data_IF_903381698242
#
_entry.id   IF_903381698242
#
_cell.length_a   1.000
_cell.length_b   1.000
_cell.length_c   1.000
_cell.angle_alpha   90.00
_cell.angle_beta   90.00
_cell.angle_gamma   90.00
#
_symmetry.space_group_name_H-M   'P 1'
#
loop_
_entity.id
_entity.type
_entity.pdbx_description
1 polymer ?
#
# COMPACT_ATOMS: atom_id res chain seq x y z
N UNK A 1 -24.74 32.13 13.65
CA UNK A 1 -23.80 32.29 13.18
C UNK A 1 -22.95 30.79 12.59
N UNK A 2 -22.40 31.02 11.48
CA UNK A 2 -21.97 29.78 11.40
C UNK A 2 -20.28 30.09 12.63
N UNK A 3 -20.01 28.73 12.90
CA UNK A 3 -18.87 28.56 14.31
C UNK A 3 -17.77 29.11 13.22
N UNK A 4 -16.68 30.35 13.88
CA UNK A 4 -15.68 30.40 13.31
C UNK A 4 -14.30 29.11 12.96
N UNK A 5 -13.93 28.79 11.80
CA UNK A 5 -12.77 27.67 11.60
C UNK A 5 -11.91 28.51 12.07
N UNK A 6 -10.70 27.82 13.12
CA UNK A 6 -9.26 27.92 12.78
C UNK A 6 -8.36 27.02 12.03
N UNK A 7 -8.11 27.15 11.39
CA UNK A 7 -6.84 26.36 10.21
C UNK A 7 -5.46 26.31 10.29
N UNK A 8 -4.89 25.51 10.79
CA UNK A 8 -3.76 25.24 11.66
C UNK A 8 -3.11 23.92 10.68
N UNK A 9 -2.07 24.39 10.14
CA UNK A 9 -0.83 23.23 9.40
C UNK A 9 0.21 23.45 10.01
N UNK A 10 0.49 21.89 10.09
CA UNK A 10 1.70 21.28 10.58
C UNK A 10 3.16 20.71 9.83
N UNK A 11 4.15 21.34 9.66
CA UNK A 11 4.82 20.77 8.99
C UNK A 11 5.78 19.55 9.84
N UNK A 12 5.81 18.51 9.47
CA UNK A 12 5.96 17.48 10.87
C UNK A 12 7.09 16.56 10.82
N UNK A 13 8.23 16.78 11.66
CA UNK A 13 9.32 16.42 12.09
C UNK A 13 9.42 15.26 13.47
N UNK A 14 10.33 14.35 13.31
CA UNK A 14 10.91 13.50 14.49
C UNK A 14 10.67 14.39 15.61
N UNK A 15 11.58 15.36 16.15
CA UNK A 15 11.69 16.17 17.25
C UNK A 15 10.68 16.91 17.88
N UNK A 16 10.26 17.66 16.28
CA UNK A 16 9.63 18.89 16.49
C UNK A 16 8.51 19.39 14.83
N UNK A 17 7.79 19.71 15.44
CA UNK A 17 6.51 20.52 14.36
C UNK A 17 7.05 22.36 13.94
N UNK A 18 6.47 22.68 12.78
CA UNK A 18 6.80 23.78 12.68
C UNK A 18 4.76 24.36 12.18
N UNK A 19 4.62 24.84 13.17
CA UNK A 19 3.08 24.74 12.86
C UNK A 19 2.84 26.63 12.36
N UNK A 20 1.88 26.59 11.38
CA UNK A 20 1.14 27.53 11.17
C UNK A 20 -0.06 27.67 10.93
N UNK A 21 -0.82 28.89 11.62
CA UNK A 21 -2.38 28.69 11.64
C UNK A 21 -3.16 30.52 11.60
N UNK A 22 -4.16 30.53 10.98
CA UNK A 22 -4.54 31.85 10.73
C UNK A 22 -5.70 32.45 11.84
N UNK A 23 -5.19 33.33 12.40
CA UNK A 23 -6.94 33.43 13.35
C UNK A 23 -7.99 33.74 12.19
N UNK A 24 -9.34 33.08 12.71
CA UNK A 24 -10.03 33.65 11.78
C UNK A 24 -10.74 34.84 11.81
N UNK A 25 -10.86 35.33 12.54
CA UNK A 25 -11.29 36.99 12.34
C UNK A 25 -10.44 37.60 12.23
N UNK A 26 -9.18 38.15 12.42
CA UNK A 26 -8.21 39.14 12.31
C UNK A 26 -7.72 38.65 10.72
N UNK A 27 -7.54 37.23 10.24
CA UNK A 27 -6.75 37.11 9.78
C UNK A 27 -5.30 36.77 9.27
N UNK A 28 -4.67 37.11 10.79
CA UNK A 28 -3.41 37.29 11.04
C UNK A 28 -2.68 36.00 10.93
N UNK A 29 -1.54 35.85 10.51
CA UNK A 29 -0.69 34.45 10.68
C UNK A 29 0.00 34.63 11.43
N UNK A 30 0.03 33.31 12.53
CA UNK A 30 1.22 33.40 13.24
C UNK A 30 1.93 31.63 13.17
N UNK A 31 3.09 31.74 13.57
CA UNK A 31 4.11 30.80 13.49
C UNK A 31 4.57 30.13 14.70
N UNK A 32 5.20 28.95 14.69
CA UNK A 32 5.95 28.86 16.27
C UNK A 32 6.30 27.66 15.93
N UNK A 33 7.22 26.89 16.97
CA UNK A 33 8.05 25.25 16.77
C UNK A 33 7.31 24.92 18.30
N UNK A 34 6.69 23.53 17.82
CA UNK A 34 6.69 22.58 19.25
C UNK A 34 7.43 21.19 19.52
N UNK A 35 7.62 21.31 20.20
CA UNK A 35 8.01 19.52 20.43
C UNK A 35 7.35 18.45 20.23
N UNK A 36 7.99 17.24 19.32
CA UNK A 36 6.81 16.10 19.36
C UNK A 36 6.77 15.64 20.73
N UNK A 37 6.21 16.02 21.48
CA UNK A 37 5.52 15.49 22.89
C UNK A 37 3.91 15.92 22.79
N UNK A 38 3.38 14.47 23.78
CA UNK A 38 1.88 15.12 24.10
C UNK A 38 1.52 16.05 24.90
N UNK A 39 2.50 16.29 25.96
CA UNK A 39 2.40 17.59 26.22
C UNK A 39 1.89 18.61 25.70
N UNK A 40 3.14 19.21 24.90
CA UNK A 40 3.59 20.47 23.66
C UNK A 40 2.19 20.55 22.92
N UNK A 41 1.85 19.22 22.10
CA UNK A 41 0.86 19.35 21.43
C UNK A 41 -0.61 19.69 22.00
N UNK A 42 -1.02 19.10 23.08
CA UNK A 42 -1.88 19.40 23.91
C UNK A 42 -1.81 21.42 24.57
N UNK A 43 -0.53 21.53 24.77
CA UNK A 43 -0.40 22.87 25.22
C UNK A 43 -0.68 24.29 24.09
N UNK A 44 -0.15 23.46 22.93
CA UNK A 44 -0.65 24.05 21.29
C UNK A 44 -2.08 24.21 21.16
N UNK A 45 -2.70 23.51 21.42
CA UNK A 45 -3.84 23.22 20.84
C UNK A 45 -4.90 24.25 21.72
N UNK A 46 -4.41 23.87 23.00
CA UNK A 46 -4.93 24.83 24.22
C UNK A 46 -4.65 26.50 24.17
N UNK A 47 -3.85 26.84 23.43
CA UNK A 47 -3.08 28.24 23.38
C UNK A 47 -4.15 28.76 22.15
N UNK A 48 -4.01 27.86 21.27
CA UNK A 48 -4.85 28.23 20.01
C UNK A 48 -6.53 28.82 20.16
N UNK A 49 -6.87 27.49 21.12
CA UNK A 49 -8.17 27.80 21.42
C UNK A 49 -8.32 28.74 22.59
N UNK A 50 -8.00 29.36 23.07
CA UNK A 50 -7.96 30.57 24.27
C UNK A 50 -7.82 31.68 23.19
N UNK A 51 -6.99 31.97 22.10
CA UNK A 51 -6.72 32.95 20.98
C UNK A 51 -7.76 32.92 19.95
N UNK A 52 -8.27 31.55 19.73
CA UNK A 52 -9.49 31.52 18.54
C UNK A 52 -10.07 30.45 18.81
N UNK A 53 -11.06 31.31 19.66
CA UNK A 53 -12.63 30.07 20.17
C UNK A 53 -12.94 29.80 18.71
N UNK A 54 -13.67 28.54 18.98
CA UNK A 54 -14.59 28.37 17.58
C UNK A 54 -13.56 26.31 17.18
N UNK A 55 -13.97 25.86 16.44
CA UNK A 55 -13.55 24.71 15.66
C UNK A 55 -12.10 24.21 14.91
N UNK A 56 -11.48 23.99 15.21
CA UNK A 56 -10.14 23.64 15.41
C UNK A 56 -9.58 22.83 13.91
N UNK A 57 -9.01 22.95 12.78
CA UNK A 57 -8.99 22.11 12.22
C UNK A 57 -7.29 22.00 11.57
N UNK A 58 -6.98 20.79 11.88
CA UNK A 58 -5.23 20.94 12.17
C UNK A 58 -5.31 19.41 10.68
N UNK A 59 -4.18 20.27 9.64
CA UNK A 59 -3.43 19.32 8.45
C UNK A 59 -2.63 19.10 8.74
N UNK A 60 -1.53 18.16 8.51
CA UNK A 60 -0.62 17.68 8.14
C UNK A 60 -0.12 16.75 7.31
N UNK A 61 1.13 16.71 6.23
CA UNK A 61 1.17 15.45 5.54
C UNK A 61 1.86 14.52 5.91
N UNK A 62 1.39 12.76 5.08
CA UNK A 62 1.68 11.68 5.58
C UNK A 62 3.36 11.48 5.67
N UNK A 63 3.73 11.30 6.81
CA UNK A 63 5.44 10.75 7.13
C UNK A 63 5.34 10.48 8.22
N UNK A 64 6.92 10.33 9.05
CA UNK A 64 7.30 9.53 10.19
C UNK A 64 6.42 9.62 11.08
N UNK A 65 5.54 10.82 11.59
CA UNK A 65 3.92 10.49 12.58
C UNK A 65 3.27 10.37 12.79
N UNK A 66 3.30 9.53 11.57
CA UNK A 66 2.17 8.51 11.23
C UNK A 66 1.14 8.86 11.33
N UNK A 67 0.13 7.84 12.20
CA UNK A 67 -1.42 8.40 12.25
C UNK A 67 -1.91 8.79 13.97
N UNK A 68 -0.69 8.17 15.02
CA UNK A 68 -0.69 8.45 15.84
C UNK A 68 -1.12 10.17 16.40
N UNK A 69 -0.59 11.04 15.51
CA UNK A 69 -0.49 12.31 15.83
C UNK A 69 -2.42 12.84 15.37
N UNK A 70 -2.77 12.50 14.51
CA UNK A 70 -4.33 12.51 14.01
C UNK A 70 -5.42 11.77 15.29
N UNK A 71 -4.76 10.81 15.62
CA UNK A 71 -5.33 10.35 17.12
C UNK A 71 -5.89 11.56 18.31
N UNK A 72 -4.25 11.74 18.23
CA UNK A 72 -4.01 12.58 19.46
C UNK A 72 -5.06 14.05 19.38
N UNK A 73 -4.77 14.88 18.34
CA UNK A 73 -5.71 15.70 18.01
C UNK A 73 -6.78 15.59 18.11
N UNK A 74 -7.58 14.57 17.54
CA UNK A 74 -9.17 14.32 17.49
C UNK A 74 -9.40 13.90 18.91
N UNK A 75 -8.71 13.52 19.86
CA UNK A 75 -8.88 13.51 21.37
C UNK A 75 -9.04 14.57 22.27
N UNK A 76 -8.30 15.79 21.21
CA UNK A 76 -8.18 17.37 22.01
C UNK A 76 -9.74 18.02 21.27
N UNK A 77 -10.24 17.51 20.42
CA UNK A 77 -11.39 17.75 20.08
C UNK A 77 -11.44 18.65 18.50
N UNK A 78 -10.22 18.28 18.10
CA UNK A 78 -9.79 18.80 16.91
C UNK A 78 -10.58 17.76 15.50
N UNK A 79 -10.23 18.73 14.48
CA UNK A 79 -10.60 18.22 12.95
C UNK A 79 -9.38 17.96 12.45
N UNK A 80 -9.00 17.01 12.49
CA UNK A 80 -7.69 16.35 12.03
C UNK A 80 -7.32 15.54 10.76
N UNK A 81 -6.65 16.18 9.63
CA UNK A 81 -6.58 15.69 8.67
C UNK A 81 -5.32 15.27 8.24
N UNK A 82 -4.87 14.28 7.95
CA UNK A 82 -3.46 13.73 6.93
C UNK A 82 -3.41 13.85 5.51
N UNK A 83 -2.66 14.84 5.12
CA UNK A 83 -2.56 14.83 3.59
C UNK A 83 -1.60 14.26 2.82
N UNK A 84 -2.23 13.60 1.57
CA UNK A 84 -1.40 13.32 0.65
C UNK A 84 -0.12 13.83 0.05
N UNK A 85 1.70 13.83 0.61
CA UNK A 85 2.26 14.56 0.32
C UNK A 85 2.63 14.98 -1.36
N UNK A 86 2.47 13.30 -2.03
CA UNK A 86 2.32 13.49 -3.39
C UNK A 86 1.37 14.37 -4.29
N UNK A 87 0.46 15.10 -3.81
CA UNK A 87 -0.72 15.59 -4.12
C UNK A 87 -0.40 17.29 -3.95
N UNK A 88 -0.02 17.48 -2.77
CA UNK A 88 0.63 18.46 -2.39
C UNK A 88 1.29 20.03 -3.59
N UNK A 89 0.42 20.31 -3.97
CA UNK A 89 0.66 21.13 -5.50
C UNK A 89 2.16 22.17 -4.98
N UNK A 90 2.94 22.20 -5.65
CA UNK A 90 4.14 22.88 -5.72
C UNK A 90 4.04 23.54 -6.87
N UNK A 91 5.01 25.17 -6.77
CA UNK A 91 4.97 25.92 -8.18
C UNK A 91 6.44 25.11 -8.99
N UNK A 92 6.19 25.59 -10.16
CA UNK A 92 7.50 25.09 -10.93
C UNK A 92 8.90 25.97 -10.63
N UNK A 93 9.49 25.59 -10.56
CA UNK A 93 10.91 26.22 -10.14
C UNK A 93 11.42 26.74 -8.86
N UNK A 94 10.43 26.42 -7.73
CA UNK A 94 10.36 26.79 -6.38
C UNK A 94 11.59 25.96 -5.95
N UNK A 95 13.05 26.32 -5.88
CA UNK A 95 14.03 25.39 -5.26
C UNK A 95 14.36 25.54 -4.20
N UNK A 96 13.75 26.45 -3.26
CA UNK A 96 14.23 27.04 -1.72
C UNK A 96 13.28 26.47 -0.87
N UNK A 97 13.52 25.35 -0.16
CA UNK A 97 13.00 24.25 0.15
C UNK A 97 13.56 24.44 1.95
N UNK A 98 11.81 25.04 2.80
CA UNK A 98 12.26 25.40 4.63
C UNK A 98 10.71 25.25 4.91
N UNK A 99 11.28 24.72 6.24
CA UNK A 99 9.86 23.93 7.26
C UNK A 99 9.41 25.21 7.33
N UNK A 100 9.57 26.36 7.54
CA UNK A 100 8.44 27.38 7.49
C UNK A 100 7.59 27.34 6.50
N UNK A 101 8.19 27.41 5.00
CA UNK A 101 7.46 27.68 3.76
C UNK A 101 6.50 26.59 3.60
N UNK A 102 7.13 25.34 3.86
CA UNK A 102 6.42 23.94 3.48
C UNK A 102 4.89 24.40 4.75
N UNK A 103 4.96 25.13 6.04
CA UNK A 103 4.03 25.10 6.88
C UNK A 103 2.66 25.98 6.34
N UNK A 104 3.74 27.14 5.70
CA UNK A 104 2.93 28.33 5.35
C UNK A 104 2.18 27.64 4.01
N UNK A 105 2.48 27.04 3.41
CA UNK A 105 2.29 26.49 1.86
C UNK A 105 0.94 25.86 2.35
N UNK A 106 1.27 25.13 3.03
CA UNK A 106 0.24 23.84 3.51
C UNK A 106 -1.04 24.34 4.03
N UNK A 107 -1.04 25.33 5.32
CA UNK A 107 -1.98 25.96 5.82
C UNK A 107 -2.69 27.15 4.32
N UNK A 108 -2.14 27.79 3.71
CA UNK A 108 -2.51 28.26 2.41
C UNK A 108 -3.68 27.39 1.35
N UNK A 109 -3.33 26.31 1.31
CA UNK A 109 -3.61 25.49 0.32
C UNK A 109 -4.81 24.55 1.32
N UNK A 110 -4.97 24.48 2.13
CA UNK A 110 -5.89 24.21 3.50
C UNK A 110 -6.97 24.80 3.35
N UNK A 111 -6.45 26.14 3.88
CA UNK A 111 -8.02 27.03 3.92
C UNK A 111 -8.74 27.13 2.52
N UNK A 112 -8.07 27.09 1.29
CA UNK A 112 -8.08 26.71 0.03
C UNK A 112 -9.54 25.78 0.28
N UNK A 113 -9.55 24.61 0.83
CA UNK A 113 -9.88 23.66 0.40
C UNK A 113 -9.09 22.47 -0.93
N UNK A 114 -7.63 23.13 -1.05
CA UNK A 114 -7.36 21.91 -2.28
C UNK A 114 -5.83 20.91 -1.96
N UNK A 115 -6.31 20.65 -0.42
CA UNK A 115 -5.61 19.25 0.09
C UNK A 115 -6.19 18.23 -0.15
N UNK A 116 -5.47 17.08 -0.49
CA UNK A 116 -6.52 15.76 -0.83
C UNK A 116 -6.06 14.93 0.57
N UNK A 117 -7.07 14.65 1.43
CA UNK A 117 -7.13 13.72 2.27
C UNK A 117 -6.59 12.39 2.04
N UNK A 118 -5.15 11.57 3.26
CA UNK A 118 -5.24 10.40 3.21
C UNK A 118 -6.32 9.72 4.62
N UNK A 119 -6.85 8.41 3.78
CA UNK A 119 -7.67 7.87 4.70
C UNK A 119 -6.93 7.43 5.81
N UNK A 120 -7.02 7.65 7.37
CA UNK A 120 -6.21 7.20 8.31
C UNK A 120 -7.14 6.01 8.90
N UNK A 121 -5.80 4.46 8.76
CA UNK A 121 -6.79 3.54 9.64
C UNK A 121 -6.70 3.51 10.14
N UNK A 122 -7.92 2.60 11.43
CA UNK A 122 -7.98 2.43 12.88
C UNK A 122 -6.59 1.32 13.27
N UNK A 123 -6.54 1.89 14.76
CA UNK A 123 -4.89 1.49 15.18
C UNK A 123 -5.01 -0.25 15.36
N UNK A 124 -5.97 -0.99 15.08
CA UNK A 124 -5.89 -2.02 15.01
C UNK A 124 -5.81 -2.36 13.00
N UNK A 125 -6.36 -1.97 12.37
CA UNK A 125 -5.89 -2.09 10.94
C UNK A 125 -4.67 -1.71 10.31
N UNK A 126 -3.93 -0.95 11.12
CA UNK A 126 -2.52 0.06 11.05
C UNK A 126 -1.90 -0.91 11.62
N UNK A 127 -1.90 -1.83 12.76
CA UNK A 127 -0.91 -3.06 13.30
C UNK A 127 -1.28 -4.06 12.06
N UNK A 128 -2.50 -4.24 11.68
CA UNK A 128 -2.49 -5.15 10.77
C UNK A 128 -1.73 -5.06 9.37
N UNK A 129 -1.74 -3.97 8.97
CA UNK A 129 -0.70 -3.68 7.88
C UNK A 129 0.94 -3.55 8.12
N UNK A 130 0.94 -3.35 9.41
CA UNK A 130 2.51 -3.23 9.77
C UNK A 130 3.27 -4.84 9.84
N UNK A 131 2.35 -6.20 10.20
CA UNK A 131 2.40 -7.20 10.21
C UNK A 131 2.40 -7.82 8.72
N UNK A 132 1.82 -7.68 7.69
CA UNK A 132 2.16 -7.95 6.63
C UNK A 132 3.52 -6.93 6.24
N UNK A 133 3.33 -5.87 6.74
CA UNK A 133 5.00 -5.30 5.73
C UNK A 133 5.73 -5.63 6.68
N UNK A 134 6.52 -6.23 7.62
CA UNK A 134 7.03 -6.89 8.60
C UNK A 134 7.61 -8.66 7.65
N UNK A 135 6.27 -9.01 7.27
CA UNK A 135 6.54 -10.25 6.13
C UNK A 135 7.66 -9.78 4.79
N UNK A 136 6.89 -8.99 4.31
CA UNK A 136 7.67 -8.64 3.23
C UNK A 136 8.98 -7.96 3.24
N UNK A 137 9.08 -7.44 4.24
CA UNK A 137 10.79 -6.79 4.51
C UNK A 137 11.72 -8.13 4.97
N UNK A 138 10.90 -9.17 5.48
CA UNK A 138 11.55 -10.40 5.50
C UNK A 138 11.83 -11.62 4.83
N UNK A 139 10.85 -11.50 3.63
CA UNK A 139 11.20 -11.79 2.28
C UNK A 139 12.26 -11.22 1.91
N UNK A 140 12.35 -9.77 1.78
CA UNK A 140 13.45 -9.42 0.70
C UNK A 140 14.53 -9.03 1.41
N UNK A 141 14.76 -9.66 2.84
CA UNK A 141 16.53 -9.73 3.83
C UNK A 141 16.25 -11.36 3.06
N UNK A 142 15.69 -12.29 3.40
CA UNK A 142 16.01 -13.77 3.06
C UNK A 142 16.53 -13.27 1.43
N UNK A 143 16.09 -12.94 0.30
CA UNK A 143 16.08 -12.81 -0.84
C UNK A 143 17.49 -11.96 -0.44
N UNK A 144 17.99 -11.29 -0.36
CA UNK A 144 19.44 -10.60 -0.55
C UNK A 144 20.20 -11.53 -0.10
N UNK A 145 20.43 -12.33 1.31
CA UNK A 145 20.88 -13.27 2.13
C UNK A 145 21.33 -14.19 0.77
N UNK A 146 20.39 -14.76 0.25
CA UNK A 146 20.20 -15.81 -1.19
C UNK A 146 21.36 -15.58 -2.17
N UNK A 147 20.93 -14.42 -2.43
CA UNK A 147 21.64 -13.38 -3.40
C UNK A 147 23.08 -13.18 -2.90
N UNK A 148 23.65 -12.93 -1.51
CA UNK A 148 25.11 -12.97 -1.16
C UNK A 148 25.84 -14.08 -1.10
N UNK A 149 25.03 -15.31 -0.96
CA UNK A 149 25.83 -16.62 -0.39
C UNK A 149 26.36 -17.05 -2.26
N UNK A 150 24.90 -16.99 -3.36
CA UNK A 150 24.86 -17.33 -4.17
C UNK A 150 25.78 -16.65 -5.19
N UNK A 151 26.20 -15.50 -5.35
CA UNK A 151 27.28 -14.43 -5.63
C UNK A 151 28.51 -14.64 -5.20
N UNK A 152 28.89 -15.19 -3.38
CA UNK A 152 29.82 -15.13 -3.64
C UNK A 152 30.11 -16.92 -3.88
N UNK A 153 29.69 -17.68 -4.05
CA UNK A 153 29.79 -19.21 -4.83
C UNK A 153 30.50 -19.02 -6.24
N UNK A 154 29.40 -18.65 -6.81
CA UNK A 154 29.69 -18.08 -8.50
C UNK A 154 31.63 -17.64 -8.50
N UNK A 155 31.89 -16.37 -7.65
CA UNK A 155 33.16 -15.18 -7.54
C UNK A 155 34.41 -16.67 -6.99
N UNK A 156 33.98 -17.96 -6.50
CA UNK A 156 34.93 -18.95 -6.24
C UNK A 156 34.96 -20.05 -7.03
N UNK A 157 33.82 -20.19 -7.75
CA UNK A 157 33.95 -21.29 -9.28
C UNK A 157 32.67 -21.80 -8.87
N UNK A 158 31.91 -22.15 -7.57
CA UNK A 158 31.02 -23.18 -7.33
C UNK A 158 29.69 -22.68 -8.23
N UNK A 159 29.66 -23.37 -8.83
CA UNK A 159 27.96 -23.36 -9.85
C UNK A 159 27.26 -24.44 -9.64
N UNK A 160 26.20 -24.02 -9.12
CA UNK A 160 24.98 -25.10 -9.55
C UNK A 160 24.07 -24.90 -10.71
N UNK A 161 24.16 -26.74 -11.54
CA UNK A 161 24.10 -26.68 -12.87
C UNK A 161 22.43 -27.76 -12.44
N UNK A 162 22.17 -28.63 -11.36
CA UNK A 162 21.52 -29.47 -11.26
C UNK A 162 20.02 -28.78 -11.21
N UNK A 163 19.65 -27.95 -11.80
CA UNK A 163 18.29 -27.22 -11.38
C UNK A 163 17.94 -26.22 -10.83
N UNK A 164 17.13 -25.40 -10.49
CA UNK A 164 15.95 -24.42 -9.74
C UNK A 164 17.38 -24.45 -8.26
N UNK A 165 17.62 -23.13 -7.90
CA UNK A 165 18.17 -23.00 -6.79
C UNK A 165 17.36 -23.22 -5.71
N UNK A 166 17.73 -23.32 -4.71
CA UNK A 166 16.79 -23.05 -2.94
C UNK A 166 16.22 -24.25 -2.88
N UNK A 167 15.96 -25.27 -3.94
CA UNK A 167 15.71 -26.51 -3.44
C UNK A 167 16.18 -27.41 -2.56
N UNK A 168 15.68 -29.01 -1.77
CA UNK A 168 16.34 -29.82 -1.43
C UNK A 168 17.30 -30.26 -1.77
N UNK A 169 17.45 -30.18 -3.34
CA UNK A 169 18.93 -30.49 -3.94
C UNK A 169 19.69 -29.38 -4.22
N UNK A 170 19.47 -28.13 -3.88
CA UNK A 170 20.78 -27.30 -3.79
C UNK A 170 21.08 -27.36 -2.74
N UNK A 171 19.57 -27.78 -2.06
CA UNK A 171 20.27 -27.66 -0.35
C UNK A 171 21.64 -28.64 0.05
N UNK A 172 21.19 -29.83 -0.72
CA UNK A 172 22.20 -30.79 -0.47
C UNK A 172 23.93 -30.69 -1.19
N UNK A 173 23.05 -30.59 -1.90
CA UNK A 173 24.81 -29.68 -2.75
C UNK A 173 25.40 -28.62 -2.01
N UNK A 174 24.79 -27.69 -1.72
CA UNK A 174 25.56 -26.91 -0.65
C UNK A 174 25.80 -27.34 0.65
N UNK A 175 25.71 -28.09 1.35
CA UNK A 175 26.11 -28.96 1.97
C UNK A 175 27.58 -30.39 1.63
N UNK A 176 27.38 -30.47 0.48
CA UNK A 176 28.39 -31.38 0.11
C UNK A 176 29.78 -30.50 -0.09
N UNK A 177 29.80 -29.16 -0.64
CA UNK A 177 30.97 -28.56 -0.97
C UNK A 177 31.85 -28.33 0.45
N UNK A 178 33.07 -28.08 -0.16
CA UNK A 178 34.45 -28.17 0.83
C UNK A 178 35.35 -26.88 0.40
N UNK A 179 35.49 -26.26 1.00
CA UNK A 179 36.48 -25.12 1.16
C UNK A 179 37.70 -25.38 1.81
N UNK A 180 38.67 -25.21 1.11
CA UNK A 180 40.19 -24.99 1.39
C UNK A 180 40.53 -23.91 2.41
N UNK A 181 40.01 -23.01 2.12
CA UNK A 181 40.66 -22.04 2.99
C UNK A 181 39.46 -21.39 4.01
N UNK A 182 39.92 -21.14 5.99
CA UNK A 182 38.61 -21.14 6.49
C UNK A 182 38.02 -20.29 6.66
N UNK A 183 38.82 -18.92 5.78
CA UNK A 183 37.73 -17.77 5.94
C UNK A 183 36.49 -18.00 5.10
N UNK A 184 36.97 -18.58 3.86
CA UNK A 184 36.02 -18.36 2.80
C UNK A 184 34.98 -19.64 3.62
N UNK A 185 35.29 -20.45 3.86
CA UNK A 185 34.43 -21.81 4.90
C UNK A 185 33.56 -20.99 5.75
N UNK A 186 33.95 -19.84 6.84
CA UNK A 186 33.17 -18.92 7.79
C UNK A 186 32.09 -18.12 7.00
N UNK A 187 32.77 -17.97 5.92
CA UNK A 187 31.92 -16.53 5.31
C UNK A 187 30.58 -17.72 4.81
N UNK A 188 30.76 -18.68 4.28
CA UNK A 188 29.69 -19.41 3.77
C UNK A 188 29.14 -19.84 4.71
N UNK A 189 29.33 -20.37 5.99
CA UNK A 189 28.57 -20.82 7.18
C UNK A 189 27.42 -19.43 7.69
N UNK A 190 28.59 -18.60 8.04
CA UNK A 190 27.39 -17.38 8.26
C UNK A 190 26.31 -16.77 7.20
N UNK A 191 27.08 -16.79 6.08
CA UNK A 191 25.65 -16.54 5.09
C UNK A 191 24.23 -17.84 4.84
N UNK A 192 24.75 -18.68 5.04
CA UNK A 192 24.09 -19.96 5.28
C UNK A 192 22.74 -19.87 6.60
N UNK A 193 23.82 -19.71 7.95
CA UNK A 193 23.03 -19.48 8.93
C UNK A 193 21.99 -18.49 8.87
N UNK A 194 22.19 -17.27 8.05
CA UNK A 194 21.87 -15.74 8.00
C UNK A 194 20.15 -16.65 6.74
N UNK A 195 20.57 -17.60 6.19
CA UNK A 195 19.14 -17.79 5.30
C UNK A 195 18.63 -19.03 5.73
N UNK A 196 18.86 -19.59 6.78
CA UNK A 196 18.30 -20.60 7.66
C UNK A 196 16.96 -19.70 8.58
N UNK A 197 17.62 -18.67 9.07
CA UNK A 197 17.05 -17.54 10.17
C UNK A 197 16.09 -16.71 9.40
N UNK A 198 16.23 -16.72 8.69
CA UNK A 198 15.13 -15.91 7.71
C UNK A 198 13.78 -16.95 7.07
N UNK A 199 14.48 -17.66 6.62
CA UNK A 199 13.38 -18.74 6.53
C UNK A 199 12.72 -19.34 7.44
N UNK A 200 12.98 -18.97 8.72
CA UNK A 200 12.43 -19.44 9.95
C UNK A 200 11.09 -18.20 10.34
N UNK A 201 12.40 -17.09 10.09
CA UNK A 201 11.32 -16.12 10.62
C UNK A 201 10.10 -15.52 9.20
N UNK A 202 10.24 -15.80 8.14
CA UNK A 202 9.16 -15.68 7.06
C UNK A 202 8.10 -16.94 7.60
N UNK A 203 8.29 -18.11 7.89
CA UNK A 203 7.60 -18.92 8.51
C UNK A 203 7.24 -18.67 9.52
N UNK A 204 7.42 -18.29 10.73
CA UNK A 204 6.72 -17.28 11.72
C UNK A 204 6.02 -16.82 11.33
N UNK A 205 6.18 -15.34 10.44
CA UNK A 205 5.27 -14.56 9.72
C UNK A 205 4.15 -15.24 9.20
N UNK A 206 4.23 -16.25 8.06
CA UNK A 206 3.26 -16.67 7.60
C UNK A 206 1.98 -17.58 8.70
N UNK A 207 2.52 -17.82 9.66
CA UNK A 207 1.41 -18.80 10.75
C UNK A 207 0.83 -17.60 10.92
N UNK A 208 1.18 -16.51 11.91
CA UNK A 208 0.32 -15.55 12.17
C UNK A 208 -0.30 -15.01 11.10
N UNK A 209 0.00 -14.70 9.66
CA UNK A 209 -0.93 -13.89 8.99
C UNK A 209 -1.96 -14.98 8.30
N UNK A 210 -1.62 -16.44 8.57
CA UNK A 210 -2.68 -17.57 8.57
C UNK A 210 -3.57 -17.25 9.10
N UNK A 211 -3.50 -17.16 10.61
CA UNK A 211 -4.37 -17.23 11.57
C UNK A 211 -5.29 -15.57 11.80
N UNK A 212 -4.43 -14.57 11.17
CA UNK A 212 -5.01 -12.79 10.99
C UNK A 212 -5.96 -13.20 9.50
N UNK A 213 -5.57 -14.07 8.38
CA UNK A 213 -6.68 -14.04 7.83
C UNK A 213 -7.83 -14.81 7.74
N UNK A 214 -7.74 -15.47 9.36
CA UNK A 214 -9.18 -16.44 9.43
C UNK A 214 -9.85 -15.79 10.47
N UNK A 215 -9.99 -14.43 10.73
CA UNK A 215 -10.41 -13.52 12.33
C UNK A 215 -11.91 -12.96 11.32
N UNK A 216 -12.36 -12.60 11.71
CA UNK A 216 -14.13 -12.13 11.49
C UNK A 216 -13.52 -11.00 10.71
N UNK A 217 -12.52 -10.27 10.75
CA UNK A 217 -12.67 -9.26 10.20
C UNK A 217 -12.09 -8.98 8.59
N UNK A 218 -10.99 -10.41 8.32
CA UNK A 218 -10.83 -10.63 7.11
C UNK A 218 -11.43 -11.61 6.16
N UNK A 219 -12.09 -12.77 7.47
CA UNK A 219 -11.93 -14.69 6.98
C UNK A 219 -12.79 -14.31 5.77
N UNK A 220 -13.93 -13.17 5.29
CA UNK A 220 -15.08 -13.36 4.31
C UNK A 220 -14.50 -12.95 3.13
N UNK A 221 -14.17 -11.81 3.50
CA UNK A 221 -13.42 -10.80 2.22
C UNK A 221 -11.88 -11.55 2.01
N UNK A 222 -10.62 -11.99 2.25
CA UNK A 222 -9.87 -13.00 2.11
C UNK A 222 -10.48 -14.19 1.29
N UNK A 223 -11.64 -14.55 1.73
CA UNK A 223 -11.90 -16.11 1.22
C UNK A 223 -12.58 -15.78 -0.52
N UNK A 224 -13.30 -14.66 -0.90
CA UNK A 224 -14.09 -14.23 -2.06
C UNK A 224 -12.91 -13.72 -2.81
N UNK A 225 -12.22 -13.16 -2.66
CA UNK A 225 -11.08 -12.69 -3.05
C UNK A 225 -9.70 -14.06 -3.78
N UNK A 226 -9.88 -14.60 -2.29
CA UNK A 226 -9.10 -15.89 -3.19
C UNK A 226 -9.29 -16.71 -4.27
N UNK A 227 -10.89 -16.62 -4.70
CA UNK A 227 -11.70 -17.36 -5.88
C UNK A 227 -10.47 -16.88 -6.86
N UNK A 228 -10.08 -15.54 -7.05
CA UNK A 228 -9.69 -14.88 -8.22
C UNK A 228 -8.14 -15.37 -8.68
N UNK A 229 -7.80 -15.75 -10.08
CA UNK A 229 -6.75 -16.13 -10.28
C UNK A 229 -5.31 -15.22 -9.88
N UNK A 230 -4.16 -16.45 -9.15
CA UNK A 230 -3.25 -15.25 -9.11
C UNK A 230 -3.41 -14.52 -7.22
N UNK A 231 -4.42 -15.01 -6.65
CA UNK A 231 -4.61 -14.43 -5.21
C UNK A 231 -4.53 -15.73 -4.30
N UNK A 232 -3.26 -15.67 -3.84
CA UNK A 232 -3.85 -16.32 -2.26
C UNK A 232 -3.89 -15.97 -1.13
N UNK A 233 -3.60 -16.42 -0.29
CA UNK A 233 -4.60 -16.20 1.21
C UNK A 233 -3.62 -14.62 1.66
N UNK A 234 -2.25 -14.75 1.41
CA UNK A 234 -1.20 -13.39 1.75
C UNK A 234 -1.62 -12.80 0.43
N UNK A 235 -1.41 -12.93 -0.58
CA UNK A 235 -1.91 -11.58 -1.40
C UNK A 235 -3.56 -10.48 -1.68
N UNK A 236 -4.73 -11.65 -1.17
CA UNK A 236 -5.56 -11.13 -0.50
C UNK A 236 -5.67 -10.68 0.94
N UNK A 237 -4.77 -10.86 1.23
CA UNK A 237 -4.73 -10.27 2.93
C UNK A 237 -4.12 -8.71 2.59
N UNK A 238 -2.45 -8.59 2.42
CA UNK A 238 -2.29 -7.46 2.21
C UNK A 238 -2.90 -6.25 1.05
N UNK A 239 -3.75 -7.28 -0.04
CA UNK A 239 -4.35 -5.83 -0.59
C UNK A 239 -5.48 -5.33 0.38
N UNK A 240 -6.04 -6.18 1.29
CA UNK A 240 -7.04 -5.56 2.20
C UNK A 240 -6.14 -5.10 3.55
N UNK A 241 -5.42 -5.39 4.08
CA UNK A 241 -4.22 -4.26 5.14
C UNK A 241 -4.21 -2.96 4.27
N UNK A 242 -3.35 -3.12 3.56
CA UNK A 242 -3.53 -1.60 2.03
C UNK A 242 -3.96 -1.01 1.93
N UNK A 243 -5.64 -1.31 1.58
CA UNK A 243 -6.66 -0.61 0.96
C UNK A 243 -7.76 -0.03 2.23
N UNK A 244 -7.47 -1.05 3.42
CA UNK A 244 -8.59 -0.96 4.36
C UNK A 244 -10.06 -0.52 3.95
N UNK A 245 -10.66 0.28 3.89
CA UNK A 245 -11.67 0.63 3.26
C UNK A 245 -12.24 0.58 2.29
N UNK A 246 -12.83 -0.59 1.81
CA UNK A 246 -12.83 -0.17 0.32
C UNK A 246 -14.23 0.51 0.01
N UNK A 247 -15.35 0.68 0.79
CA UNK A 247 -16.71 1.47 0.93
C UNK A 247 -16.46 3.16 0.33
N UNK A 248 -15.34 3.60 0.22
CA UNK A 248 -14.66 5.15 0.25
C UNK A 248 -14.41 5.18 -1.31
N UNK A 249 -14.34 4.25 -2.25
CA UNK A 249 -14.12 3.87 -3.60
C UNK A 249 -15.42 3.90 -4.28
N UNK A 250 -16.44 5.49 -4.29
CA UNK A 250 -17.92 5.17 -5.72
C UNK A 250 -17.43 4.68 -6.63
N UNK A 251 -16.48 3.94 -7.42
CA UNK A 251 -16.39 3.55 -8.44
C UNK A 251 -15.04 2.84 -9.10
N UNK A 252 -15.37 1.80 -9.85
CA UNK A 252 -14.06 1.08 -9.69
C UNK A 252 -13.03 2.12 -10.28
N UNK A 253 -13.24 2.97 -11.02
CA UNK A 253 -12.38 3.98 -11.93
C UNK A 253 -11.36 4.82 -10.73
N UNK A 254 -12.08 4.85 -9.49
CA UNK A 254 -11.47 6.02 -8.44
C UNK A 254 -10.77 4.53 -7.96
N UNK A 255 -11.02 3.52 -7.79
CA UNK A 255 -9.93 2.50 -6.91
C UNK A 255 -8.58 2.86 -8.07
N UNK A 256 -8.91 2.37 -9.49
CA UNK A 256 -7.61 1.97 -10.39
C UNK A 256 -7.20 3.71 -10.28
N UNK A 257 -7.63 4.89 -10.09
CA UNK A 257 -6.93 5.94 -9.83
C UNK A 257 -5.85 5.71 -8.67
N UNK A 258 -6.22 5.68 -7.44
CA UNK A 258 -5.63 5.46 -6.22
C UNK A 258 -4.58 4.17 -6.20
N UNK A 259 -4.94 3.80 -7.27
CA UNK A 259 -3.57 2.90 -7.14
C UNK A 259 -2.97 2.67 -8.37
N UNK A 260 -2.93 3.90 -9.09
CA UNK A 260 -2.28 4.90 -10.30
C UNK A 260 -1.94 3.47 -11.64
N UNK A 261 -2.73 2.88 -11.42
CA UNK A 261 -2.69 2.53 -12.86
C UNK A 261 -3.58 3.01 -13.86
N UNK A 262 -4.31 4.22 -13.70
CA UNK A 262 -4.42 5.16 -15.32
C UNK A 262 -3.39 5.61 -15.69
N UNK A 263 -3.69 5.75 -16.88
CA UNK A 263 -3.32 6.15 -18.26
C UNK A 263 -2.94 7.99 -17.66
N UNK A 264 -1.80 8.47 -17.77
CA UNK A 264 -1.58 9.84 -17.45
C UNK A 264 -2.43 10.10 -18.68
N UNK A 265 -2.27 11.55 -18.75
CA UNK A 265 -3.16 12.22 -20.15
C UNK A 265 -2.09 13.51 -20.25
N UNK A 266 -1.75 13.87 -21.40
CA UNK A 266 -0.90 15.10 -21.59
C UNK A 266 -1.87 15.58 -23.44
N UNK A 267 -2.91 16.53 -22.73
CA UNK A 267 -4.25 16.69 -23.83
C UNK A 267 -4.25 18.10 -24.13
N UNK A 268 -3.73 18.58 -25.63
CA UNK A 268 -4.02 19.98 -25.65
C UNK A 268 -4.58 20.21 -27.32
N UNK A 269 -6.15 20.67 -26.83
CA UNK A 269 -6.65 21.02 -28.17
C UNK A 269 -7.28 19.68 -28.66
N UNK A 270 -6.88 19.34 -29.70
CA UNK A 270 -7.33 18.04 -30.69
C UNK A 270 -6.91 16.67 -30.77
N UNK A 271 -5.49 17.05 -29.71
CA UNK A 271 -4.47 15.87 -30.01
C UNK A 271 -4.49 15.45 -28.59
N UNK A 272 -5.00 14.43 -28.28
CA UNK A 272 -4.91 13.15 -27.08
C UNK A 272 -3.89 12.22 -27.31
N UNK A 273 -3.20 12.67 -26.35
CA UNK A 273 -1.48 12.00 -26.03
C UNK A 273 -1.61 11.04 -24.76
N UNK A 274 -1.67 10.26 -24.87
CA UNK A 274 -2.40 8.84 -23.84
C UNK A 274 -0.60 8.49 -23.15
N UNK A 275 -0.17 9.12 -21.86
CA UNK A 275 1.44 8.56 -21.45
C UNK A 275 1.20 7.02 -20.54
N UNK A 276 2.54 6.73 -19.96
CA UNK A 276 2.41 6.30 -19.12
C UNK A 276 1.17 6.13 -17.77
N UNK A 277 1.23 4.77 -17.04
CA UNK A 277 0.28 4.79 -15.97
C UNK A 277 0.97 5.99 -15.31
N UNK A 278 0.00 7.06 -13.93
CA UNK A 278 0.41 7.58 -12.95
C UNK A 278 1.20 7.16 -11.91
N UNK A 279 1.52 6.25 -11.76
CA UNK A 279 2.19 5.14 -10.58
C UNK A 279 1.91 6.07 -9.06
N UNK A 280 0.93 6.98 -9.05
CA UNK A 280 0.58 7.62 -7.76
C UNK A 280 -0.24 6.28 -6.71
N UNK A 281 -0.29 6.75 -5.70
CA UNK A 281 -0.87 6.20 -4.58
C UNK A 281 0.05 4.68 -4.14
N UNK A 282 -0.80 3.48 -4.12
CA UNK A 282 -0.66 2.37 -3.39
C UNK A 282 0.43 1.36 -4.19
N UNK A 283 1.60 1.90 -4.11
CA UNK A 283 2.75 1.05 -4.99
C UNK A 283 2.56 -1.18 -4.96
N UNK A 284 2.49 -1.05 -3.12
CA UNK A 284 2.04 -2.46 -2.78
C UNK A 284 1.65 -3.30 -3.28
N UNK A 285 0.29 -3.08 -3.03
CA UNK A 285 -0.87 -3.50 -4.27
C UNK A 285 -0.93 -3.21 -5.63
N UNK A 286 -0.54 -2.16 -6.33
CA UNK A 286 0.54 -2.27 -7.65
C UNK A 286 0.62 -3.19 -7.90
N UNK A 287 2.17 -3.52 -7.24
CA UNK A 287 2.55 -4.79 -7.56
C UNK A 287 2.49 -6.02 -7.42
N UNK A 288 1.74 -6.68 -6.23
CA UNK A 288 0.71 -7.82 -6.24
C UNK A 288 -0.23 -7.91 -6.93
N UNK A 289 -1.04 -6.80 -7.80
CA UNK A 289 -2.03 -6.90 -9.07
C UNK A 289 -1.12 -6.81 -9.91
N UNK A 290 -0.15 -6.47 -10.29
CA UNK A 290 0.61 -7.11 -11.51
C UNK A 290 1.23 -8.11 -11.75
N UNK A 291 1.76 -8.62 -10.46
CA UNK A 291 1.85 -10.22 -10.05
C UNK A 291 0.67 -11.22 -10.19
N UNK A 292 -0.43 -10.67 -9.99
CA UNK A 292 -1.14 -11.74 -10.02
C UNK A 292 -2.08 -11.57 -11.46
N UNK A 293 -1.75 -10.37 -12.22
CA UNK A 293 -1.99 -10.28 -13.68
C UNK A 293 -1.51 -10.96 -14.49
N UNK A 294 -0.54 -11.37 -14.54
CA UNK A 294 0.45 -12.37 -15.17
C UNK A 294 0.01 -13.90 -15.60
N UNK A 295 -1.01 -14.03 -14.46
CA UNK A 295 -1.48 -15.10 -14.43
C UNK A 295 -2.60 -15.66 -15.57
N UNK A 296 -3.18 -14.29 -15.89
CA UNK A 296 -4.35 -14.18 -16.82
C UNK A 296 -3.73 -14.33 -18.40
N UNK A 297 -2.85 -14.48 -18.65
CA UNK A 297 -1.71 -14.88 -20.56
C UNK A 297 -1.78 -16.42 -20.65
N UNK A 298 -2.39 -16.87 -19.36
CA UNK A 298 -2.48 -18.21 -19.83
C UNK A 298 -4.16 -18.59 -20.25
N UNK A 299 -4.65 -19.55 -21.16
CA UNK A 299 -5.89 -19.63 -20.97
C UNK A 299 -6.93 -20.19 -19.73
N UNK A 300 -7.71 -19.97 -19.58
CA UNK A 300 -8.74 -20.31 -18.48
C UNK A 300 -8.87 -21.58 -18.27
N UNK A 301 -8.53 -21.81 -17.22
CA UNK A 301 -8.53 -23.21 -16.68
C UNK A 301 -8.70 -23.28 -15.23
N UNK A 302 -9.43 -24.41 -14.14
CA UNK A 302 -9.42 -24.13 -12.87
C UNK A 302 -8.66 -25.54 -12.45
N UNK A 303 -7.23 -25.05 -12.12
CA UNK A 303 -6.64 -26.55 -11.99
C UNK A 303 -6.89 -26.83 -10.20
N UNK A 304 -6.21 -27.68 -9.48
CA UNK A 304 -6.78 -28.40 -8.42
C UNK A 304 -6.70 -27.57 -7.11
N UNK A 305 -5.28 -26.45 -7.06
CA UNK A 305 -5.14 -25.50 -6.20
C UNK A 305 -6.58 -24.37 -6.51
N UNK A 306 -6.81 -23.96 -7.32
CA UNK A 306 -7.82 -22.66 -7.30
C UNK A 306 -9.53 -23.90 -7.17
N UNK A 307 -9.55 -25.02 -7.16
CA UNK A 307 -10.53 -25.52 -6.59
C UNK A 307 -10.59 -25.35 -5.50
N UNK A 308 -9.25 -25.76 -4.74
CA UNK A 308 -9.51 -25.92 -3.15
C UNK A 308 -9.73 -24.29 -2.30
N UNK A 309 -9.15 -23.42 -3.08
CA UNK A 309 -9.73 -22.03 -2.84
C UNK A 309 -10.53 -21.89 -3.01
N UNK A 310 -11.50 -22.39 -3.64
CA UNK A 310 -13.01 -22.09 -3.90
C UNK A 310 -13.86 -22.56 -3.44
N UNK A 311 -13.66 -23.55 -2.35
CA UNK A 311 -14.20 -25.04 -2.01
C UNK A 311 -15.37 -23.60 -0.88
N UNK A 312 -16.41 -23.78 -0.75
CA UNK A 312 -17.17 -23.34 0.52
C UNK A 312 -16.84 -21.57 0.03
N UNK A 313 -16.64 -21.21 -0.86
CA UNK A 313 -16.83 -19.73 -1.37
C UNK A 313 -18.41 -19.52 -1.70
N UNK A 314 -19.00 -18.52 -1.61
CA UNK A 314 -20.52 -17.92 -2.56
C UNK A 314 -20.02 -18.04 -3.81
N UNK A 315 -21.28 -18.53 -4.23
CA UNK A 315 -21.36 -19.10 -5.70
C UNK A 315 -20.94 -17.80 -6.55
N UNK A 316 -21.79 -16.30 -5.98
CA UNK A 316 -21.38 -15.15 -6.92
C UNK A 316 -20.16 -14.59 -7.49
N UNK A 317 -19.55 -15.21 -6.12
CA UNK A 317 -17.55 -14.62 -5.82
C UNK A 317 -16.72 -15.79 -6.72
N UNK A 318 -17.40 -16.72 -7.43
CA UNK A 318 -16.88 -18.19 -7.83
C UNK A 318 -17.19 -17.82 -9.57
N UNK A 319 -18.34 -17.20 -9.31
CA UNK A 319 -18.89 -17.13 -11.09
C UNK A 319 -18.23 -15.46 -11.88
N UNK A 320 -17.91 -14.49 -11.02
CA UNK A 320 -17.56 -13.53 -10.79
C UNK A 320 -15.69 -13.23 -11.17
N UNK A 321 -15.11 -14.27 -10.24
CA UNK A 321 -13.52 -14.84 -10.55
C UNK A 321 -13.76 -15.44 -12.14
N UNK A 322 -14.59 -16.18 -12.35
CA UNK A 322 -14.90 -17.38 -13.99
C UNK A 322 -15.09 -15.88 -15.05
N UNK A 323 -15.80 -15.28 -14.91
CA UNK A 323 -15.99 -13.77 -15.77
C UNK A 323 -14.86 -13.16 -15.99
N UNK A 324 -13.87 -12.77 -14.89
CA UNK A 324 -13.05 -11.85 -14.90
C UNK A 324 -11.46 -12.64 -15.63
N UNK A 325 -11.53 -13.93 -15.25
CA UNK A 325 -10.35 -15.20 -16.25
C UNK A 325 -10.50 -14.89 -17.49
N UNK A 326 -12.00 -15.20 -18.02
CA UNK A 326 -12.25 -15.04 -19.58
C UNK A 326 -12.27 -14.06 -20.30
N UNK A 327 -12.48 -13.06 -19.54
CA UNK A 327 -12.33 -11.99 -19.74
C UNK A 327 -10.56 -10.89 -20.17
N UNK A 328 -9.96 -11.15 -18.47
CA UNK A 328 -8.67 -10.89 -18.65
C UNK A 328 -8.15 -11.17 -19.41
N UNK A 329 -7.60 -12.99 -19.69
CA UNK A 329 -7.76 -13.31 -21.04
C UNK A 329 -6.85 -12.59 -22.54
N UNK A 330 -8.98 -12.71 -22.53
CA UNK A 330 -9.12 -12.33 -23.72
C UNK A 330 -8.74 -10.95 -24.25
N UNK A 331 -8.64 -9.74 -23.17
CA UNK A 331 -8.29 -8.56 -22.89
C UNK A 331 -6.89 -8.73 -23.49
N UNK A 332 -5.87 -9.90 -22.56
CA UNK A 332 -4.55 -9.21 -23.07
C UNK A 332 -4.44 -10.64 -24.42
N UNK A 333 -4.82 -11.69 -24.92
CA UNK A 333 -4.60 -11.73 -26.35
C UNK A 333 -5.01 -10.64 -27.05
N UNK A 334 -6.05 -10.17 -27.11
CA UNK A 334 -6.76 -9.14 -27.98
C UNK A 334 -5.54 -8.47 -28.18
N UNK A 335 -4.51 -7.26 -26.89
CA UNK A 335 -3.87 -6.25 -27.51
C UNK A 335 -2.28 -7.14 -27.79
N UNK A 336 -1.86 -7.96 -26.93
CA UNK A 336 -0.85 -8.90 -28.18
C UNK A 336 -0.99 -8.84 -29.76
N UNK A 337 -2.01 -9.45 -30.24
CA UNK A 337 -2.46 -9.34 -31.44
C UNK A 337 -2.14 -7.93 -32.29
N UNK A 338 -2.83 -6.84 -31.28
CA UNK A 338 -2.76 -5.98 -31.75
C UNK A 338 -1.42 -5.09 -31.71
N UNK A 339 0.08 -5.71 -31.76
CA UNK A 339 1.56 -5.61 -31.33
C UNK A 339 1.69 -4.92 -30.35
N UNK A 340 1.16 -5.04 -29.11
CA UNK A 340 1.35 -4.15 -28.15
C UNK A 340 2.28 -5.23 -27.28
N UNK A 341 3.10 -4.48 -26.87
CA UNK A 341 4.54 -5.39 -26.01
C UNK A 341 3.72 -5.74 -24.33
N UNK A 342 4.06 -7.16 -24.39
CA UNK A 342 3.60 -7.81 -22.95
C UNK A 342 3.09 -7.22 -21.64
N UNK A 343 4.08 -6.47 -21.33
CA UNK A 343 4.16 -5.65 -20.35
C UNK A 343 2.97 -4.82 -20.57
N UNK A 344 2.78 -3.35 -21.12
CA UNK A 344 1.94 -2.79 -21.40
C UNK A 344 0.33 -3.60 -21.76
N UNK A 345 0.09 -5.18 -22.26
CA UNK A 345 -0.82 -5.69 -22.26
C UNK A 345 -1.05 -6.06 -20.99
N UNK A 346 -0.64 -6.40 -20.00
CA UNK A 346 0.01 -6.67 -18.57
C UNK A 346 -0.93 -5.91 -17.71
N UNK A 347 -0.15 -4.40 -17.96
CA UNK A 347 -0.97 -3.23 -17.16
C UNK A 347 -2.59 -2.76 -17.47
N UNK A 348 -2.79 -3.00 -18.70
CA UNK A 348 -4.17 -3.39 -19.11
C UNK A 348 -5.18 -4.08 -18.19
N UNK A 349 -4.29 -5.35 -18.21
CA UNK A 349 -4.96 -6.66 -17.15
C UNK A 349 -5.21 -6.04 -16.24
N UNK A 350 -3.85 -5.68 -14.98
CA UNK A 350 -4.02 -4.83 -13.56
C UNK A 350 -5.15 -3.22 -13.61
N UNK A 351 -5.56 -3.01 -14.54
CA UNK A 351 -6.76 -1.76 -14.84
C UNK A 351 -7.91 -2.87 -14.26
N UNK A 352 -8.30 -3.51 -15.12
CA UNK A 352 -9.41 -4.35 -15.37
C UNK A 352 -9.47 -5.24 -14.62
N UNK A 353 -8.65 -5.91 -13.57
CA UNK A 353 -8.34 -6.51 -12.72
C UNK A 353 -8.79 -5.74 -11.05
N UNK A 354 -8.47 -4.59 -11.04
CA UNK A 354 -8.51 -3.77 -10.18
C UNK A 354 -10.43 -3.67 -10.36
N UNK A 355 -11.10 -3.39 -11.35
CA UNK A 355 -12.09 -3.04 -11.18
C UNK A 355 -12.99 -4.34 -10.73
N UNK A 356 -12.69 -5.57 -11.26
CA UNK A 356 -13.26 -6.93 -10.56
C UNK A 356 -13.14 -7.03 -8.94
N UNK A 357 -11.54 -6.91 -8.77
CA UNK A 357 -11.17 -6.51 -7.36
C UNK A 357 -12.71 -5.70 -6.40
N UNK A 358 -12.82 -4.32 -6.80
CA UNK A 358 -13.30 -3.81 -6.19
C UNK A 358 -15.28 -4.28 -6.27
N UNK A 359 -15.64 -4.81 -7.64
CA UNK A 359 -16.36 -5.49 -7.62
C UNK A 359 -17.20 -6.57 -7.11
N UNK A 360 -16.22 -7.46 -6.50
CA UNK A 360 -15.99 -8.34 -5.42
C UNK A 360 -16.32 -8.10 -3.89
N UNK A 361 -15.44 -6.78 -3.36
CA UNK A 361 -15.64 -6.48 -2.19
C UNK A 361 -16.83 -5.45 -1.74
N UNK A 362 -17.62 -5.10 -3.15
CA UNK A 362 -18.42 -4.22 -3.27
C UNK A 362 -19.72 -5.44 -3.03
N UNK A 363 -19.67 -6.20 -3.66
CA UNK A 363 -20.48 -7.15 -3.58
C UNK A 363 -20.82 -7.61 -2.62
N UNK A 364 -19.44 -8.39 -1.92
CA UNK A 364 -19.48 -8.97 -0.46
C UNK A 364 -20.25 -8.15 0.61
N UNK A 365 -19.76 -6.86 0.32
CA UNK A 365 -20.50 -5.94 1.61
C UNK A 365 -22.00 -5.60 1.56
N UNK A 366 -22.32 -5.96 0.12
CA UNK A 366 -23.95 -5.42 0.11
C UNK A 366 -24.45 -6.84 0.66
N UNK A 367 -23.93 -7.94 0.72
CA UNK A 367 -24.51 -9.11 1.57
C UNK A 367 -24.49 -9.18 3.09
N UNK A 368 -23.47 -8.22 3.14
CA UNK A 368 -23.10 -8.48 4.50
C UNK A 368 -24.38 -7.03 5.48
N UNK A 369 -24.36 -5.97 4.85
CA UNK A 369 -25.31 -5.45 4.90
C UNK A 369 -26.75 -5.50 4.95
N UNK A 370 -27.66 -6.01 6.16
CA UNK A 370 -29.20 -6.29 5.60
C UNK A 370 -29.64 -5.39 4.77
N UNK A 371 -30.56 -5.41 4.29
CA UNK A 371 -31.30 -4.81 3.35
C UNK A 371 -32.46 -4.24 4.29
N UNK A 372 -32.05 -2.01 4.84
CA UNK A 372 -33.20 -2.22 5.40
C UNK A 372 -35.06 -2.80 5.11
N UNK A 373 -35.54 -3.38 5.84
CA UNK A 373 -36.80 -3.86 5.87
C UNK A 373 -37.97 -2.97 4.85
N UNK A 374 -38.48 -3.19 3.79
CA UNK A 374 -39.35 -2.39 3.23
C UNK A 374 -40.46 -1.47 3.67
#
# INVERSE_FOLDING_TARGET
MKPSITYVAMDTHKRQHRVAWVHPNTGELQEFSVAHTAREIERMIKRIRRQAPGEIHVCYEAGLCGFVLKRRLETLGCVAQVIAPSLVWRKPGERVKTDRRDAKKLLSQFVAGQLTEVVAPEAAQEADRELTRCRENAEQDLKRARQRLNSLLIRHGYIYQDGSLWTGRHARWLQGLAFDQAPLRTVVEEYTSEIEHGLTRVQSLDKQLAALAQSERYQAAVGVLRCLRGFDTLTALTVLTEIFEFGRFASPRALMAYLGVTPSEESSGEHRRPGAITKTGNWRVRRLLTEAAWHYRHPYAVGRALKLRRKDQPIWAVDLADRAAKRLYRRYRHLLERGKAAPTAIMAVVRELAGFLWAMLRQLHQHQTPRPSP
#
